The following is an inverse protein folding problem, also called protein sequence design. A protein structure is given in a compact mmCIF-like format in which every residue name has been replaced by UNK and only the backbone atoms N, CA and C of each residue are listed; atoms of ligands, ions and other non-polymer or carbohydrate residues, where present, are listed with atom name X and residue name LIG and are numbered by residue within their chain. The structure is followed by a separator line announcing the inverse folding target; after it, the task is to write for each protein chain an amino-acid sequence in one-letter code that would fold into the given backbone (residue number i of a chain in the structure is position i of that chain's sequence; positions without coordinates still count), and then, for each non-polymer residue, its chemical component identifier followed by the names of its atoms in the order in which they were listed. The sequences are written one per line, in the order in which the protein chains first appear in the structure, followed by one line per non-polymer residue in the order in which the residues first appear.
data_IF_474184298708
#
_entry.id   IF_474184298708
#
_cell.length_a   1.000
_cell.length_b   1.000
_cell.length_c   1.000
_cell.angle_alpha   90.00
_cell.angle_beta   90.00
_cell.angle_gamma   90.00
#
_symmetry.space_group_name_H-M   'P 1'
#
loop_
_entity.id
_entity.type
_entity.pdbx_description
1 polymer ?
#
# COMPACT_ATOMS: atom_id res chain seq x y z
N UNK A 1 -7.66 27.67 10.88
CA UNK A 1 -6.34 27.88 11.42
C UNK A 1 -6.46 28.94 12.61
N UNK A 2 -6.57 29.95 12.64
CA UNK A 2 -6.28 30.90 14.13
C UNK A 2 -7.94 30.33 15.46
N UNK A 3 -9.49 29.75 14.44
CA UNK A 3 -10.19 29.16 15.33
C UNK A 3 -9.81 27.63 15.41
N UNK A 4 -8.85 26.94 15.28
CA UNK A 4 -8.50 25.32 15.13
C UNK A 4 -8.02 25.26 16.29
N UNK A 5 -6.92 25.45 17.06
CA UNK A 5 -6.15 25.08 18.03
C UNK A 5 -6.98 25.22 19.38
N UNK A 6 -7.62 26.49 19.64
CA UNK A 6 -8.39 26.45 20.96
C UNK A 6 -9.69 25.46 20.71
N UNK A 7 -10.04 25.33 19.92
CA UNK A 7 -11.11 24.54 19.74
C UNK A 7 -10.43 22.96 20.26
N UNK A 8 -9.35 22.70 19.35
CA UNK A 8 -8.21 21.42 19.66
C UNK A 8 -8.32 21.06 21.08
N UNK A 9 -7.80 22.03 21.90
CA UNK A 9 -7.83 22.47 23.63
C UNK A 9 -8.86 21.73 24.27
N UNK A 10 -9.76 22.50 23.84
CA UNK A 10 -11.39 22.41 24.16
C UNK A 10 -11.65 20.73 24.26
N UNK A 11 -11.65 20.04 22.39
CA UNK A 11 -11.85 18.81 22.61
C UNK A 11 -11.21 17.85 23.51
N UNK A 12 -9.67 18.17 23.72
CA UNK A 12 -9.35 17.20 24.43
C UNK A 12 -9.06 17.32 26.18
N UNK A 13 -9.56 18.43 26.02
CA UNK A 13 -9.76 19.00 27.64
C UNK A 13 -8.97 19.28 27.83
N UNK A 14 -7.80 19.63 27.18
CA UNK A 14 -6.88 20.16 27.72
C UNK A 14 -6.55 21.69 28.48
N UNK A 15 -6.13 21.45 29.92
CA UNK A 15 -6.34 22.58 30.54
C UNK A 15 -4.63 23.20 31.02
N UNK A 16 -4.47 24.33 31.89
CA UNK A 16 -3.82 25.03 32.08
C UNK A 16 -2.72 24.33 33.20
N UNK A 17 -3.52 23.23 34.51
CA UNK A 17 -2.46 22.18 35.04
C UNK A 17 -2.17 21.26 34.26
N UNK A 18 -2.47 21.16 33.01
CA UNK A 18 -1.58 20.17 32.68
C UNK A 18 -0.51 20.82 31.54
N UNK A 19 -0.40 22.26 31.46
CA UNK A 19 0.97 23.10 30.98
C UNK A 19 1.53 23.08 31.73
N UNK A 20 1.34 23.17 33.10
CA UNK A 20 1.99 23.39 34.51
C UNK A 20 2.72 21.77 34.67
N UNK A 21 2.24 20.77 34.64
CA UNK A 21 2.20 19.03 34.43
C UNK A 21 3.31 19.14 33.46
N UNK A 22 3.28 19.45 32.33
CA UNK A 22 4.25 19.09 31.47
C UNK A 22 5.40 19.89 31.24
N UNK A 23 5.48 21.19 31.70
CA UNK A 23 7.02 22.05 32.06
C UNK A 23 7.86 21.79 32.97
N UNK A 24 6.77 20.96 33.91
CA UNK A 24 7.64 20.84 35.48
C UNK A 24 8.28 18.99 34.91
N UNK A 25 8.34 18.40 33.61
CA UNK A 25 8.56 17.44 33.51
C UNK A 25 9.95 17.83 32.15
N UNK A 26 9.88 19.14 31.86
CA UNK A 26 10.89 19.29 31.12
C UNK A 26 12.18 19.12 31.33
N UNK A 27 12.65 19.23 32.39
CA UNK A 27 14.01 18.86 32.76
C UNK A 27 14.42 17.77 33.16
N UNK A 28 13.62 17.09 32.95
CA UNK A 28 14.07 15.61 33.22
C UNK A 28 14.20 15.08 31.85
N UNK A 29 13.07 15.14 31.05
CA UNK A 29 12.98 14.69 29.42
C UNK A 29 13.78 15.45 28.50
N UNK A 30 14.68 16.43 28.85
CA UNK A 30 15.17 17.06 28.30
C UNK A 30 17.11 16.38 28.70
N UNK A 31 16.70 16.26 29.99
CA UNK A 31 18.24 14.92 30.48
C UNK A 31 18.39 13.97 29.59
N UNK A 32 17.50 13.32 28.90
CA UNK A 32 16.95 11.86 28.29
C UNK A 32 17.19 12.31 26.83
N UNK A 33 16.97 12.82 26.14
CA UNK A 33 16.83 13.80 24.71
C UNK A 33 17.18 13.07 24.15
N UNK A 34 18.85 12.99 24.15
CA UNK A 34 20.03 12.37 23.41
C UNK A 34 19.78 10.44 23.58
N UNK A 35 19.65 9.89 24.70
CA UNK A 35 18.65 8.46 24.52
C UNK A 35 17.50 8.42 23.81
N UNK A 36 17.01 9.65 24.49
CA UNK A 36 15.36 9.20 23.02
C UNK A 36 15.95 9.27 21.65
N UNK A 37 16.60 9.63 21.26
CA UNK A 37 16.86 10.26 19.60
C UNK A 37 17.65 9.07 19.07
N UNK A 38 18.72 8.24 20.17
CA UNK A 38 19.12 7.18 19.36
C UNK A 38 18.22 5.94 19.78
N UNK A 39 17.36 5.69 20.05
CA UNK A 39 16.07 5.07 20.69
C UNK A 39 15.38 5.02 19.35
N UNK A 40 14.93 6.45 19.27
CA UNK A 40 13.56 7.00 18.26
C UNK A 40 14.66 6.22 16.27
N UNK A 41 16.07 6.64 16.80
CA UNK A 41 16.31 6.17 15.16
C UNK A 41 16.66 4.85 15.33
N UNK A 42 16.71 3.98 16.27
CA UNK A 42 17.20 2.65 15.96
C UNK A 42 15.78 1.99 15.57
N UNK A 43 14.57 2.40 16.06
CA UNK A 43 12.96 2.38 15.78
C UNK A 43 12.73 2.46 14.76
N UNK A 44 12.89 3.59 13.64
CA UNK A 44 12.61 4.02 12.17
C UNK A 44 13.06 3.36 11.41
N UNK A 45 14.65 2.93 11.63
CA UNK A 45 15.30 2.34 11.01
C UNK A 45 14.97 0.81 10.61
N UNK A 46 14.03 -0.01 11.49
CA UNK A 46 13.67 -1.19 11.07
C UNK A 46 12.31 -0.61 10.12
N UNK A 47 11.99 0.37 9.89
CA UNK A 47 10.71 -0.12 8.78
C UNK A 47 11.34 0.25 7.62
N UNK A 48 12.78 -0.11 7.27
CA UNK A 48 13.31 -0.73 6.08
C UNK A 48 13.14 0.23 4.86
N UNK A 49 11.51 0.37 4.57
CA UNK A 49 11.68 1.82 3.61
C UNK A 49 11.40 3.08 4.08
N UNK A 50 12.27 3.32 5.13
CA UNK A 50 12.45 5.03 5.68
C UNK A 50 13.51 5.30 5.43
N UNK A 51 14.84 4.19 5.24
CA UNK A 51 16.08 4.44 4.48
C UNK A 51 16.08 5.31 3.14
N UNK A 52 15.30 5.37 2.28
CA UNK A 52 14.92 6.54 1.22
C UNK A 52 14.51 7.90 1.24
N UNK A 53 14.48 8.32 2.75
CA UNK A 53 14.31 9.69 2.68
C UNK A 53 15.66 10.15 3.62
N UNK A 54 16.36 9.35 3.93
CA UNK A 54 17.55 9.51 5.08
C UNK A 54 18.54 9.33 4.15
N UNK A 55 19.18 10.02 3.21
CA UNK A 55 20.03 10.07 2.15
C UNK A 55 21.53 10.05 1.89
N UNK A 56 21.45 11.15 2.98
CA UNK A 56 22.77 11.56 3.40
C UNK A 56 22.86 11.59 5.28
N UNK A 57 24.28 12.05 6.01
CA UNK A 57 25.15 12.16 7.00
C UNK A 57 24.02 12.96 7.21
N UNK A 58 24.29 14.56 6.50
CA UNK A 58 24.24 15.99 7.12
C UNK A 58 22.41 15.88 6.85
N UNK A 59 21.73 15.35 6.06
CA UNK A 59 19.99 15.91 6.07
C UNK A 59 19.93 14.80 7.68
N UNK A 60 20.56 13.59 8.19
CA UNK A 60 19.98 12.56 9.32
C UNK A 60 20.69 13.61 10.65
N UNK A 61 21.66 14.15 10.21
CA UNK A 61 21.92 15.14 11.95
C UNK A 61 21.57 16.35 11.82
N UNK A 62 20.92 16.81 10.98
CA UNK A 62 19.35 17.87 10.68
C UNK A 62 18.17 17.41 11.65
N UNK A 63 18.00 16.22 11.44
CA UNK A 63 16.64 15.44 11.66
C UNK A 63 16.95 15.32 12.85
N UNK A 64 18.12 14.82 13.07
CA UNK A 64 18.08 14.58 14.43
C UNK A 64 18.59 15.80 15.24
N UNK A 65 18.92 16.67 15.39
CA UNK A 65 18.40 17.91 16.14
C UNK A 65 17.36 18.16 15.96
N UNK A 66 16.09 18.18 14.79
CA UNK A 66 14.96 18.95 14.84
C UNK A 66 13.89 18.02 15.67
N UNK A 67 14.16 16.92 15.56
CA UNK A 67 13.74 15.85 16.18
C UNK A 67 13.61 15.89 17.94
N UNK A 68 14.91 16.22 18.17
CA UNK A 68 15.42 16.17 19.72
C UNK A 68 14.44 17.70 20.35
N UNK A 69 14.61 18.73 19.13
CA UNK A 69 13.82 19.83 19.46
C UNK A 69 12.55 19.81 19.40
N UNK A 70 11.77 19.09 18.68
CA UNK A 70 10.61 18.46 19.02
C UNK A 70 10.15 18.07 19.82
N UNK A 71 10.87 16.79 20.22
CA UNK A 71 10.89 16.29 21.53
C UNK A 71 10.94 17.12 23.12
N UNK A 72 12.01 18.04 23.15
CA UNK A 72 11.73 19.21 24.13
C UNK A 72 10.92 20.11 24.73
N UNK A 73 10.32 20.36 23.40
CA UNK A 73 9.60 21.20 23.08
C UNK A 73 8.03 20.65 23.22
N UNK A 74 7.69 19.34 23.14
CA UNK A 74 6.48 18.56 23.96
C UNK A 74 5.88 18.44 25.34
N UNK A 75 7.09 19.29 25.99
CA UNK A 75 7.48 19.75 27.67
C UNK A 75 7.21 21.03 27.92
N UNK A 76 6.93 21.67 26.56
CA UNK A 76 7.53 23.44 26.70
C UNK A 76 6.42 24.10 27.66
N UNK A 77 5.21 23.79 28.09
CA UNK A 77 4.49 24.38 28.64
C UNK A 77 3.45 25.49 28.14
N UNK A 78 3.60 25.37 27.18
CA UNK A 78 3.40 27.08 26.02
C UNK A 78 2.82 26.58 24.86
N UNK A 79 1.02 26.14 24.83
CA UNK A 79 1.04 25.16 23.78
C UNK A 79 0.06 26.38 23.08
N UNK A 80 0.43 27.43 22.13
CA UNK A 80 -0.16 28.76 21.47
C UNK A 80 -0.44 28.35 20.51
N UNK A 81 -0.86 29.60 19.56
CA UNK A 81 -1.05 29.10 18.02
C UNK A 81 0.52 29.44 17.41
N UNK A 82 1.70 29.78 17.92
CA UNK A 82 2.90 29.46 17.29
C UNK A 82 3.60 28.18 17.22
N UNK A 83 3.24 27.25 18.45
CA UNK A 83 3.12 25.71 18.66
C UNK A 83 2.92 24.80 17.69
N UNK A 84 1.46 25.19 17.51
CA UNK A 84 0.65 24.39 16.39
C UNK A 84 0.82 25.02 14.95
N UNK A 85 1.01 25.73 14.51
CA UNK A 85 1.69 26.33 13.38
C UNK A 85 3.03 25.92 12.80
N UNK A 86 4.13 25.39 14.31
CA UNK A 86 5.38 24.84 14.13
C UNK A 86 5.04 23.61 13.38
N UNK A 87 4.18 22.86 14.28
CA UNK A 87 3.38 21.37 13.66
C UNK A 87 2.74 21.20 12.37
N UNK A 88 1.82 22.30 12.50
CA UNK A 88 1.24 22.22 11.06
C UNK A 88 2.33 21.94 9.90
N UNK A 89 3.71 22.67 10.23
CA UNK A 89 4.96 22.72 9.06
C UNK A 89 5.51 21.74 8.80
N UNK A 90 5.89 20.78 9.82
CA UNK A 90 6.29 19.98 10.14
C UNK A 90 5.70 18.82 9.25
N UNK A 91 4.15 18.86 9.95
CA UNK A 91 3.31 17.48 8.34
C UNK A 91 3.07 17.95 7.34
N UNK A 92 3.54 18.84 6.60
CA UNK A 92 3.37 19.80 5.42
C UNK A 92 4.78 19.09 4.69
N UNK A 93 6.35 18.62 5.65
CA UNK A 93 7.35 18.97 5.03
C UNK A 93 7.14 17.17 5.04
N UNK A 94 7.03 16.28 5.59
CA UNK A 94 6.43 15.14 6.12
C UNK A 94 5.48 14.67 4.49
N UNK A 95 4.56 15.25 4.47
CA UNK A 95 3.86 14.57 3.12
C UNK A 95 4.48 15.33 2.19
N UNK A 96 5.14 16.37 1.68
CA UNK A 96 5.74 16.97 1.05
C UNK A 96 7.12 15.97 -0.08
N UNK A 97 7.43 14.92 1.05
CA UNK A 97 8.57 13.91 0.83
C UNK A 97 7.80 12.65 0.60
N UNK A 98 6.53 12.81 0.85
CA UNK A 98 5.48 11.39 0.38
C UNK A 98 5.60 10.11 1.59
N UNK A 99 6.05 10.88 2.84
CA UNK A 99 6.18 9.80 3.90
C UNK A 99 4.96 9.73 4.17
N UNK A 100 4.48 8.11 3.82
CA UNK A 100 3.38 7.44 4.64
C UNK A 100 2.78 7.71 5.75
N UNK A 101 1.25 8.04 6.27
CA UNK A 101 1.11 8.73 7.38
C UNK A 101 1.42 7.45 8.42
N UNK A 102 1.09 6.39 8.29
CA UNK A 102 1.10 5.16 9.27
C UNK A 102 2.29 5.12 10.01
N UNK A 103 3.94 5.82 8.90
CA UNK A 103 4.67 5.66 9.92
C UNK A 103 5.20 6.77 10.94
N UNK A 104 4.59 8.01 10.25
CA UNK A 104 4.17 9.46 11.58
C UNK A 104 3.47 8.47 12.93
N UNK A 105 2.22 7.68 12.88
CA UNK A 105 1.43 7.21 14.11
C UNK A 105 2.10 6.13 14.41
N UNK A 106 3.12 4.88 14.16
CA UNK A 106 4.23 4.38 14.36
C UNK A 106 5.24 4.74 15.34
N UNK A 107 5.83 5.93 15.06
CA UNK A 107 6.50 7.08 15.59
C UNK A 107 6.14 7.65 16.66
N UNK A 108 4.86 8.09 17.15
CA UNK A 108 4.19 8.54 18.16
C UNK A 108 4.37 7.77 18.71
N UNK A 109 3.54 6.13 18.45
CA UNK A 109 3.77 5.14 19.57
C UNK A 109 4.74 4.59 20.00
N UNK A 110 6.33 4.87 19.56
CA UNK A 110 7.35 4.99 19.90
C UNK A 110 7.36 6.37 20.77
N UNK A 111 7.63 7.14 20.86
CA UNK A 111 7.45 8.15 21.51
C UNK A 111 6.50 7.97 22.95
N UNK A 112 5.44 8.07 22.75
CA UNK A 112 4.46 7.29 24.08
C UNK A 112 5.09 6.39 24.98
N UNK A 113 5.61 5.34 24.24
CA UNK A 113 6.00 4.20 24.99
C UNK A 113 7.25 4.43 25.58
N UNK A 114 8.22 5.56 25.08
CA UNK A 114 9.30 5.82 25.59
C UNK A 114 9.44 6.86 27.07
N UNK A 115 8.55 8.00 26.63
CA UNK A 115 7.56 8.34 27.61
C UNK A 115 7.09 8.05 29.35
N UNK A 116 6.31 7.30 28.43
CA UNK A 116 5.65 6.44 29.75
C UNK A 116 6.66 5.30 30.40
N UNK A 117 7.76 4.88 30.16
CA UNK A 117 9.09 4.26 30.45
C UNK A 117 9.95 5.01 31.09
N UNK A 118 10.04 6.37 31.18
CA UNK A 118 11.03 7.31 31.79
C UNK A 118 10.14 8.21 32.59
N UNK A 119 8.87 8.24 33.12
CA UNK A 119 7.79 8.49 34.39
C UNK A 119 7.86 7.92 35.30
N UNK A 120 7.58 6.34 34.68
CA UNK A 120 6.90 5.40 36.06
C UNK A 120 7.91 5.82 37.45
N UNK A 121 9.72 6.29 37.56
CA UNK A 121 10.56 6.25 38.42
C UNK A 121 10.53 6.45 39.51
N UNK A 122 9.64 7.67 39.39
CA UNK A 122 9.56 9.27 40.12
C UNK A 122 7.94 9.07 40.86
N UNK A 123 7.22 8.25 40.89
CA UNK A 123 6.13 8.71 41.73
C UNK A 123 5.25 7.54 42.87
N UNK A 124 5.76 8.36 44.13
CA UNK A 124 4.95 7.43 45.08
C UNK A 124 3.62 7.83 45.09
N UNK A 125 2.83 8.95 44.45
CA UNK A 125 1.38 9.15 44.95
C UNK A 125 1.05 8.67 43.51
N UNK A 126 -0.02 7.14 43.46
CA UNK A 126 -0.21 7.09 42.33
C UNK A 126 -1.36 8.24 41.77
N UNK A 127 -2.09 9.34 42.60
CA UNK A 127 -2.70 10.04 41.70
C UNK A 127 -1.63 11.13 41.03
N UNK A 128 -1.10 11.43 41.52
CA UNK A 128 -0.39 12.28 40.32
C UNK A 128 0.41 11.70 39.84
N UNK A 129 0.86 10.38 39.47
CA UNK A 129 1.34 9.65 38.41
C UNK A 129 0.14 9.37 37.64
N UNK A 130 -1.30 9.59 37.63
CA UNK A 130 -2.26 9.46 36.66
C UNK A 130 -2.24 10.74 36.01
N UNK A 131 -2.32 11.95 36.84
CA UNK A 131 -1.87 13.41 35.93
C UNK A 131 -1.29 13.39 34.97
N UNK A 132 -0.26 12.80 35.38
CA UNK A 132 1.33 13.33 34.38
C UNK A 132 1.00 12.41 33.42
N UNK A 133 -0.09 11.13 33.08
CA UNK A 133 -0.03 10.14 32.36
C UNK A 133 -1.10 10.81 31.51
N UNK A 134 -2.07 11.42 31.93
CA UNK A 134 -3.04 12.11 31.17
C UNK A 134 -2.19 13.45 29.84
N UNK A 135 -1.59 13.67 30.87
CA UNK A 135 -1.21 15.48 30.48
C UNK A 135 0.07 15.40 29.22
N UNK A 136 0.49 13.63 29.10
CA UNK A 136 1.63 13.24 28.79
C UNK A 136 1.07 12.85 27.22
N UNK A 137 -0.34 11.60 27.46
CA UNK A 137 -1.24 11.13 26.44
C UNK A 137 -2.10 12.80 25.53
N UNK A 138 -2.54 13.22 26.32
CA UNK A 138 -3.26 14.56 25.73
C UNK A 138 -2.45 15.53 24.42
N UNK A 139 -1.24 15.88 25.18
CA UNK A 139 0.09 16.27 24.47
C UNK A 139 0.34 15.78 23.32
N UNK A 140 0.29 14.54 23.38
CA UNK A 140 0.78 13.27 22.01
C UNK A 140 -0.06 13.43 21.10
N UNK A 141 -1.51 12.77 21.73
CA UNK A 141 -2.23 12.70 20.51
C UNK A 141 -2.63 14.19 19.98
N UNK A 142 -2.83 15.52 21.07
CA UNK A 142 -3.00 16.68 19.76
C UNK A 142 -1.75 17.15 19.03
N UNK A 143 -0.59 16.75 19.09
CA UNK A 143 0.64 16.64 18.04
C UNK A 143 0.17 15.83 17.43
N UNK A 144 -0.18 14.66 17.05
CA UNK A 144 -0.54 13.50 16.12
C UNK A 144 -1.53 14.01 15.14
N UNK A 145 -2.91 14.86 15.84
CA UNK A 145 -4.01 15.30 14.98
C UNK A 145 -3.18 16.73 14.46
N UNK A 146 -2.51 17.49 14.96
CA UNK A 146 -2.25 18.54 14.29
C UNK A 146 -1.16 18.13 12.90
N UNK A 147 0.12 17.27 13.24
CA UNK A 147 0.54 16.60 12.24
C UNK A 147 -0.57 16.10 10.96
N UNK A 148 -1.50 15.32 11.05
CA UNK A 148 -2.40 14.65 10.60
C UNK A 148 -3.54 14.93 9.78
N UNK A 149 -3.93 16.08 10.47
CA UNK A 149 -4.61 17.29 9.50
C UNK A 149 -4.06 17.75 8.65
N UNK A 150 -2.78 18.35 8.68
CA UNK A 150 -2.16 18.88 7.64
C UNK A 150 -1.13 18.10 6.65
N UNK A 151 -1.64 16.63 6.96
CA UNK A 151 -1.60 16.03 5.61
C UNK A 151 -2.37 15.82 4.77
N UNK A 152 -3.55 15.42 5.70
CA UNK A 152 -5.04 15.53 5.08
C UNK A 152 -5.65 17.29 4.12
N UNK A 153 -5.21 18.24 4.50
CA UNK A 153 -5.27 19.39 3.99
C UNK A 153 -4.12 19.59 3.14
N UNK A 154 -2.96 19.49 3.23
CA UNK A 154 -2.20 19.64 1.75
C UNK A 154 -2.19 18.57 0.62
N UNK A 155 -2.74 17.19 1.51
CA UNK A 155 -3.17 16.44 0.24
C UNK A 155 -4.41 16.81 -0.74
N UNK A 156 -5.36 17.24 0.39
CA UNK A 156 -6.47 18.06 -0.23
C UNK A 156 -5.77 19.26 -1.40
N UNK A 157 -5.17 19.86 -0.86
CA UNK A 157 -4.94 21.18 -1.64
C UNK A 157 -3.58 20.89 -2.85
N UNK A 158 -3.06 20.08 -3.07
CA UNK A 158 -2.47 19.28 -4.09
C UNK A 158 -3.37 18.76 -5.17
N UNK A 159 -4.17 18.28 -4.49
CA UNK A 159 -6.07 17.59 -5.35
C UNK A 159 -6.43 18.92 -5.85
N UNK A 160 -7.07 19.93 -4.98
CA UNK A 160 -7.60 20.82 -5.22
C UNK A 160 -6.66 21.62 -6.57
N UNK A 161 -5.05 21.71 -6.15
CA UNK A 161 -4.47 22.66 -6.93
C UNK A 161 -4.25 21.75 -8.63
N UNK A 162 -4.68 20.94 -8.54
CA UNK A 162 -4.64 20.65 -10.14
C UNK A 162 -5.44 20.84 -11.25
N UNK A 163 -5.41 21.56 -12.05
CA UNK A 163 -6.41 21.99 -13.25
C UNK A 163 -7.62 21.31 -13.50
N UNK A 164 -8.91 22.29 -13.52
CA UNK A 164 -10.49 21.56 -13.98
C UNK A 164 -10.21 20.25 -14.50
N UNK A 165 -9.21 20.41 -15.73
CA UNK A 165 -9.12 19.33 -16.94
C UNK A 165 -8.34 18.44 -16.45
N UNK A 166 -7.25 18.54 -15.37
CA UNK A 166 -6.75 17.35 -14.51
C UNK A 166 -7.75 16.72 -14.32
N UNK A 167 -8.23 16.91 -13.17
CA UNK A 167 -9.49 16.62 -12.62
C UNK A 167 -10.54 16.10 -13.07
N UNK A 168 -10.73 16.48 -14.55
CA UNK A 168 -11.86 15.80 -15.44
C UNK A 168 -11.54 14.09 -15.99
N UNK A 169 -9.95 14.64 -16.31
CA UNK A 169 -9.42 13.63 -17.12
C UNK A 169 -9.18 12.51 -16.03
N UNK A 170 -8.54 12.93 -15.12
CA UNK A 170 -8.02 11.96 -13.85
C UNK A 170 -9.21 10.96 -13.66
N UNK A 171 -10.37 11.66 -13.19
CA UNK A 171 -11.58 11.10 -12.41
C UNK A 171 -11.94 10.34 -13.80
N UNK A 172 -12.17 11.05 -14.99
CA UNK A 172 -12.68 10.74 -16.27
C UNK A 172 -11.76 9.30 -16.66
N UNK A 173 -10.43 9.35 -16.33
CA UNK A 173 -9.89 8.03 -16.73
C UNK A 173 -10.29 6.94 -15.58
N UNK A 174 -10.29 6.98 -14.33
CA UNK A 174 -10.36 5.97 -13.28
C UNK A 174 -11.99 5.72 -13.49
N UNK A 175 -12.85 6.21 -13.90
CA UNK A 175 -14.23 5.87 -14.13
C UNK A 175 -14.28 4.82 -15.39
N UNK A 176 -13.80 5.32 -16.25
CA UNK A 176 -13.24 4.74 -17.39
C UNK A 176 -12.73 3.29 -17.40
N UNK A 177 -11.77 3.07 -16.63
CA UNK A 177 -10.90 1.64 -16.19
C UNK A 177 -12.04 0.86 -15.47
N UNK A 178 -12.85 1.69 -14.70
CA UNK A 178 -13.65 0.94 -13.97
C UNK A 178 -14.68 0.18 -14.61
N UNK A 179 -15.28 1.15 -15.24
CA UNK A 179 -16.37 0.20 -17.11
C UNK A 179 -15.80 -0.45 -17.59
N UNK A 180 -14.53 -0.55 -18.03
CA UNK A 180 -13.97 -1.57 -19.11
C UNK A 180 -13.77 -2.59 -17.81
N UNK A 181 -13.38 -2.89 -16.42
CA UNK A 181 -13.07 -4.27 -15.74
C UNK A 181 -14.45 -4.60 -15.75
N UNK A 182 -15.01 -4.08 -15.41
CA UNK A 182 -17.06 -4.12 -15.24
C UNK A 182 -17.57 -5.18 -16.51
N UNK A 183 -17.10 -4.66 -17.92
CA UNK A 183 -17.59 -4.80 -19.19
C UNK A 183 -16.31 -6.02 -19.02
N UNK A 184 -14.94 -6.52 -19.07
CA UNK A 184 -14.46 -7.25 -19.36
C UNK A 184 -15.01 -8.85 -18.41
N UNK A 185 -15.25 -8.57 -17.46
CA UNK A 185 -15.17 -9.30 -16.40
C UNK A 185 -17.01 -10.26 -16.40
N UNK A 186 -18.22 -9.45 -17.18
CA UNK A 186 -19.15 -10.29 -17.83
C UNK A 186 -19.11 -10.07 -19.00
N UNK A 187 -18.16 -9.79 -19.72
CA UNK A 187 -17.92 -10.81 -20.98
C UNK A 187 -17.20 -12.23 -20.77
N UNK A 188 -16.40 -12.24 -20.29
CA UNK A 188 -15.42 -13.62 -19.75
C UNK A 188 -16.27 -14.33 -19.00
N UNK A 189 -17.64 -13.82 -18.12
CA UNK A 189 -18.27 -14.72 -17.53
C UNK A 189 -19.41 -15.53 -18.32
N UNK A 190 -19.63 -14.79 -19.74
CA UNK A 190 -20.46 -15.01 -20.62
C UNK A 190 -19.55 -16.22 -21.82
N UNK A 191 -18.46 -15.49 -21.96
CA UNK A 191 -17.56 -16.91 -22.49
C UNK A 191 -17.60 -18.14 -21.52
N UNK A 192 -17.52 -18.09 -20.10
CA UNK A 192 -17.09 -19.78 -19.40
C UNK A 192 -18.54 -20.18 -19.65
N UNK A 193 -19.84 -19.36 -19.50
CA UNK A 193 -21.20 -20.43 -19.55
C UNK A 193 -21.80 -20.75 -21.21
N UNK A 194 -20.62 -19.76 -22.18
CA UNK A 194 -21.17 -20.67 -23.59
C UNK A 194 -19.93 -21.77 -23.74
N UNK A 195 -18.86 -21.63 -22.92
CA UNK A 195 -17.44 -22.63 -22.93
C UNK A 195 -18.02 -24.27 -21.99
N UNK A 196 -18.83 -23.91 -20.92
CA UNK A 196 -19.33 -25.08 -20.46
C UNK A 196 -20.10 -25.78 -21.72
N UNK A 197 -21.15 -25.33 -21.94
CA UNK A 197 -22.28 -25.81 -22.71
C UNK A 197 -21.63 -26.50 -23.89
N UNK A 198 -20.88 -26.06 -24.28
CA UNK A 198 -19.90 -26.45 -25.94
C UNK A 198 -18.94 -27.98 -25.19
N UNK A 199 -18.45 -27.49 -24.04
CA UNK A 199 -17.93 -28.77 -23.85
C UNK A 199 -18.92 -30.13 -23.13
N UNK A 200 -20.12 -29.96 -23.04
CA UNK A 200 -21.47 -30.69 -22.60
C UNK A 200 -21.49 -31.22 -23.93
N UNK A 201 -21.88 -30.40 -25.12
CA UNK A 201 -22.02 -30.49 -25.95
C UNK A 201 -21.05 -31.47 -26.88
N UNK A 202 -19.43 -31.23 -26.63
CA UNK A 202 -18.83 -32.22 -27.23
C UNK A 202 -18.64 -33.37 -26.45
N UNK A 203 -19.21 -33.67 -25.53
CA UNK A 203 -19.15 -35.09 -24.78
C UNK A 203 -20.17 -35.59 -25.25
N UNK A 204 -21.33 -35.30 -25.39
CA UNK A 204 -22.37 -35.41 -25.84
C UNK A 204 -22.24 -36.51 -27.27
N UNK A 205 -21.53 -35.77 -27.80
CA UNK A 205 -21.04 -36.23 -29.63
C UNK A 205 -20.33 -37.37 -29.92
N UNK A 206 -19.58 -37.10 -28.69
CA UNK A 206 -18.40 -38.53 -28.00
C UNK A 206 -19.49 -39.43 -28.06
N UNK A 207 -20.18 -39.85 -27.27
CA UNK A 207 -21.05 -40.61 -26.52
C UNK A 207 -22.01 -41.53 -27.39
N UNK A 208 -22.75 -40.50 -28.21
CA UNK A 208 -23.79 -40.60 -29.09
C UNK A 208 -24.27 -40.52 -30.51
N UNK A 209 -22.79 -40.23 -31.25
CA UNK A 209 -22.18 -40.33 -32.47
C UNK A 209 -20.80 -40.93 -33.03
N UNK A 210 -21.09 -41.65 -34.17
CA UNK A 210 -20.01 -42.60 -35.28
C UNK A 210 -19.32 -41.68 -35.56
N UNK A 211 -18.30 -40.52 -34.69
CA UNK A 211 -17.18 -39.94 -34.48
C UNK A 211 -15.91 -40.99 -33.83
N UNK A 212 -14.92 -40.62 -35.03
CA UNK A 212 -13.62 -41.46 -34.88
C UNK A 212 -13.32 -40.93 -33.17
N UNK A 213 -12.80 -42.36 -32.49
CA UNK A 213 -12.33 -41.64 -30.47
C UNK A 213 -11.04 -40.88 -30.54
N UNK A 214 -10.11 -40.56 -32.06
CA UNK A 214 -9.12 -39.93 -31.91
C UNK A 214 -9.96 -38.52 -31.59
N UNK A 215 -10.89 -38.21 -32.81
CA UNK A 215 -11.23 -36.83 -33.59
C UNK A 215 -12.22 -36.40 -31.86
N UNK A 216 -12.97 -36.89 -31.53
CA UNK A 216 -13.71 -36.81 -30.45
C UNK A 216 -13.12 -36.30 -28.82
N UNK A 217 -12.05 -37.55 -29.02
CA UNK A 217 -11.15 -36.31 -27.43
C UNK A 217 -10.43 -35.35 -27.52
N UNK A 218 -10.14 -34.89 -28.99
CA UNK A 218 -9.54 -33.89 -29.57
C UNK A 218 -10.24 -32.67 -29.27
N UNK A 219 -11.63 -33.06 -29.72
CA UNK A 219 -12.50 -31.88 -29.55
C UNK A 219 -13.04 -31.62 -28.15
N UNK A 220 -13.51 -32.65 -27.67
CA UNK A 220 -13.19 -32.14 -25.71
C UNK A 220 -12.17 -31.57 -25.03
N UNK A 221 -11.24 -31.97 -25.34
CA UNK A 221 -9.78 -31.34 -24.85
C UNK A 221 -10.15 -30.00 -25.01
N UNK A 222 -9.83 -29.50 -26.48
CA UNK A 222 -10.00 -28.11 -26.77
C UNK A 222 -10.83 -27.93 -26.24
N UNK A 223 -12.79 -27.96 -25.98
CA UNK A 223 -13.42 -27.10 -25.08
C UNK A 223 -13.09 -26.68 -23.68
N UNK A 224 -12.06 -28.36 -22.77
CA UNK A 224 -11.95 -28.12 -21.76
C UNK A 224 -10.76 -27.23 -21.32
N UNK A 225 -9.94 -26.98 -22.72
CA UNK A 225 -8.59 -25.72 -22.59
C UNK A 225 -9.52 -24.65 -22.54
N UNK A 226 -10.00 -23.85 -23.22
CA UNK A 226 -10.65 -22.86 -23.81
C UNK A 226 -11.88 -22.38 -22.35
N UNK A 227 -12.23 -23.60 -21.72
CA UNK A 227 -12.67 -23.48 -20.34
C UNK A 227 -11.77 -22.97 -19.08
N UNK A 228 -10.67 -23.60 -19.48
CA UNK A 228 -9.54 -23.45 -18.35
C UNK A 228 -9.22 -22.30 -18.04
N UNK A 229 -8.67 -21.87 -19.50
CA UNK A 229 -8.19 -20.14 -19.99
C UNK A 229 -8.96 -19.41 -19.39
N UNK A 230 -10.56 -19.66 -19.54
CA UNK A 230 -11.34 -18.75 -18.96
C UNK A 230 -11.57 -18.44 -17.73
N UNK A 231 -11.55 -19.52 -16.84
CA UNK A 231 -11.84 -19.40 -15.49
C UNK A 231 -10.22 -18.54 -14.76
N UNK A 232 -9.16 -19.07 -15.71
CA UNK A 232 -7.70 -18.29 -15.09
C UNK A 232 -7.60 -16.60 -15.64
N UNK A 233 -8.41 -16.38 -16.49
CA UNK A 233 -8.64 -15.10 -16.96
C UNK A 233 -9.49 -14.37 -15.45
N UNK A 234 -10.70 -15.22 -15.35
CA UNK A 234 -11.63 -14.72 -14.18
C UNK A 234 -11.37 -14.40 -13.00
N UNK A 235 -9.77 -15.28 -12.96
CA UNK A 235 -9.31 -15.28 -11.39
C UNK A 235 -8.45 -14.33 -11.57
N UNK A 236 -8.15 -13.91 -12.63
CA UNK A 236 -6.58 -12.54 -12.54
C UNK A 236 -7.75 -11.44 -12.56
N UNK A 237 -8.92 -11.22 -13.44
CA UNK A 237 -9.72 -10.08 -13.36
C UNK A 237 -10.22 -9.69 -11.69
N UNK A 238 -10.43 -10.77 -11.03
CA UNK A 238 -11.07 -10.50 -9.62
C UNK A 238 -10.27 -10.28 -9.12
N UNK A 239 -8.40 -10.59 -8.64
CA UNK A 239 -7.65 -10.34 -8.27
C UNK A 239 -7.35 -8.73 -8.84
N UNK A 240 -7.28 -8.29 -9.91
CA UNK A 240 -6.98 -7.16 -10.26
C UNK A 240 -8.07 -5.87 -9.70
N UNK A 241 -9.63 -6.19 -9.52
CA UNK A 241 -10.48 -5.55 -9.02
C UNK A 241 -10.25 -5.49 -8.00
N UNK A 242 -9.62 -6.31 -6.87
CA UNK A 242 -9.55 -6.93 -5.05
C UNK A 242 -8.25 -5.59 -5.15
N UNK A 243 -7.51 -4.87 -6.36
CA UNK A 243 -6.65 -3.48 -5.92
C UNK A 243 -4.92 -4.10 -6.43
N UNK A 244 -5.08 -5.47 -6.47
CA UNK A 244 -4.07 -6.33 -6.74
C UNK A 244 -3.65 -6.13 -8.15
N UNK A 245 -1.98 -5.46 -8.30
CA UNK A 245 -1.59 -5.33 -10.00
C UNK A 245 -1.40 -5.82 -10.32
N UNK A 246 -1.45 -5.96 -12.34
CA UNK A 246 -2.32 -6.60 -12.96
C UNK A 246 -0.99 -7.60 -13.27
N UNK A 247 -1.09 -8.67 -12.66
CA UNK A 247 -0.24 -10.47 -13.03
C UNK A 247 -0.03 -10.20 -14.22
N UNK A 248 1.27 -10.05 -14.96
CA UNK A 248 1.78 -9.96 -16.41
C UNK A 248 2.02 -11.60 -16.44
N UNK A 249 2.51 -12.54 -15.82
CA UNK A 249 2.60 -13.94 -15.19
C UNK A 249 1.34 -14.65 -15.58
N UNK A 250 -0.10 -14.08 -15.57
CA UNK A 250 -0.78 -14.90 -15.50
C UNK A 250 -1.31 -14.98 -17.09
N UNK A 251 -1.24 -14.15 -17.34
CA UNK A 251 -1.05 -13.56 -19.20
C UNK A 251 -0.31 -14.09 -20.05
N UNK A 252 1.17 -14.47 -19.66
CA UNK A 252 1.76 -15.49 -20.14
C UNK A 252 1.60 -16.51 -20.39
N UNK A 253 1.31 -17.14 -18.74
CA UNK A 253 1.18 -18.27 -18.76
C UNK A 253 -0.28 -19.01 -19.75
N UNK A 254 -1.27 -17.88 -19.72
CA UNK A 254 -2.63 -18.06 -21.03
C UNK A 254 -1.86 -18.10 -22.13
N UNK A 255 -1.05 -17.48 -22.43
CA UNK A 255 -0.27 -17.68 -23.72
C UNK A 255 0.03 -18.35 -24.08
N UNK A 256 1.22 -18.96 -23.51
CA UNK A 256 1.79 -19.95 -23.74
C UNK A 256 0.63 -21.18 -23.77
N UNK A 257 -0.10 -21.97 -22.79
CA UNK A 257 -1.00 -22.92 -22.64
C UNK A 257 -2.13 -22.84 -24.41
N UNK A 258 -2.29 -21.83 -24.43
CA UNK A 258 -2.67 -21.28 -26.10
C UNK A 258 -1.79 -21.97 -27.01
N UNK A 259 -0.56 -21.20 -26.93
CA UNK A 259 0.66 -21.94 -28.52
C UNK A 259 1.09 -23.34 -28.09
N UNK A 260 0.47 -23.91 -26.85
CA UNK A 260 1.18 -25.49 -26.75
C UNK A 260 -0.16 -26.24 -27.40
N UNK A 261 -1.45 -25.53 -27.19
CA UNK A 261 -2.65 -26.41 -27.69
C UNK A 261 -2.49 -26.18 -29.67
N UNK A 262 -2.13 -25.15 -29.83
CA UNK A 262 -1.35 -25.04 -31.34
C UNK A 262 -0.45 -26.06 -32.00
N UNK A 263 0.68 -26.76 -31.09
CA UNK A 263 1.49 -27.42 -31.55
C UNK A 263 0.75 -28.48 -31.30
N UNK A 264 0.08 -29.19 -30.31
CA UNK A 264 -0.37 -30.46 -30.64
C UNK A 264 -1.37 -30.83 -31.34
N UNK A 265 -2.23 -29.72 -31.60
CA UNK A 265 -3.07 -29.98 -33.06
C UNK A 265 -2.28 -30.20 -34.43
N UNK A 266 -1.24 -29.40 -34.72
CA UNK A 266 -0.56 -29.23 -35.83
C UNK A 266 0.74 -30.18 -35.87
N UNK A 267 1.16 -30.92 -34.96
CA UNK A 267 1.90 -31.57 -34.60
C UNK A 267 1.74 -33.34 -35.20
N UNK A 268 -0.35 -33.23 -35.37
CA UNK A 268 -0.59 -34.37 -35.46
C UNK A 268 -1.24 -33.98 -37.20
N UNK A 269 -1.04 -32.72 -38.01
CA UNK A 269 -1.24 -32.80 -39.41
C UNK A 269 0.16 -32.88 -40.08
N UNK A 270 0.45 -33.82 -41.01
CA UNK A 270 1.90 -33.97 -41.83
C UNK A 270 2.55 -32.91 -42.83
N UNK A 271 1.57 -31.64 -42.73
CA UNK A 271 2.01 -30.88 -44.22
C UNK A 271 2.70 -29.57 -43.32
N UNK A 272 2.95 -29.40 -41.86
CA UNK A 272 2.79 -27.51 -41.78
C UNK A 272 4.44 -27.82 -40.55
N UNK A 273 5.51 -28.37 -40.91
CA UNK A 273 6.46 -28.12 -40.35
C UNK A 273 6.98 -26.99 -39.81
N UNK A 274 7.17 -25.69 -41.06
CA UNK A 274 7.53 -24.38 -40.97
C UNK A 274 6.73 -23.64 -39.96
N UNK A 275 5.67 -23.63 -39.70
CA UNK A 275 5.05 -23.07 -38.93
C UNK A 275 4.97 -23.79 -37.25
N UNK A 276 5.17 -24.81 -37.05
CA UNK A 276 5.60 -25.29 -36.08
C UNK A 276 6.76 -24.85 -35.30
N UNK A 277 8.07 -25.02 -36.18
CA UNK A 277 8.88 -24.30 -35.79
C UNK A 277 9.12 -22.44 -35.47
N UNK A 278 7.88 -21.43 -35.73
CA UNK A 278 7.71 -20.38 -35.13
C UNK A 278 6.66 -20.49 -34.41
N UNK A 279 6.13 -21.43 -34.20
CA UNK A 279 5.53 -21.07 -32.88
C UNK A 279 6.18 -21.94 -31.62
N UNK A 280 7.22 -22.76 -31.79
CA UNK A 280 8.26 -23.10 -30.65
C UNK A 280 9.23 -22.39 -30.39
N UNK A 281 9.45 -21.42 -31.40
CA UNK A 281 10.53 -20.01 -30.79
C UNK A 281 9.56 -19.00 -30.17
N UNK A 282 8.49 -18.80 -30.49
CA UNK A 282 7.51 -17.73 -29.66
C UNK A 282 7.13 -18.33 -28.35
N UNK A 283 7.24 -20.12 -27.87
CA UNK A 283 7.19 -20.35 -26.74
C UNK A 283 8.27 -19.92 -25.94
N UNK A 284 9.15 -19.95 -26.52
CA UNK A 284 10.35 -20.28 -25.81
C UNK A 284 10.96 -18.99 -25.52
N UNK A 285 10.43 -18.05 -26.41
CA UNK A 285 10.59 -16.61 -26.06
C UNK A 285 9.60 -15.94 -24.73
N UNK A 286 8.76 -16.59 -24.45
CA UNK A 286 7.64 -16.33 -23.67
C UNK A 286 8.07 -16.64 -22.39
N UNK A 287 8.44 -18.12 -22.13
CA UNK A 287 8.96 -18.86 -21.14
C UNK A 287 10.34 -17.86 -20.93
N UNK A 288 10.95 -17.27 -21.22
CA UNK A 288 12.28 -16.44 -21.30
C UNK A 288 11.87 -15.12 -20.16
N UNK A 289 10.43 -14.68 -21.10
CA UNK A 289 9.72 -13.66 -20.25
C UNK A 289 9.18 -13.43 -19.10
N UNK A 290 8.79 -14.76 -18.38
CA UNK A 290 7.84 -15.25 -17.53
C UNK A 290 9.11 -15.36 -16.25
N UNK A 291 10.48 -15.90 -16.86
CA UNK A 291 11.31 -16.37 -15.68
C UNK A 291 11.53 -14.91 -15.22
N UNK A 292 11.62 -14.17 -16.53
CA UNK A 292 12.29 -12.75 -15.71
C UNK A 292 11.55 -11.92 -14.72
N UNK A 293 10.20 -11.74 -15.40
CA UNK A 293 8.80 -11.49 -14.45
C UNK A 293 9.02 -11.89 -13.09
N UNK A 294 9.05 -13.42 -13.25
CA UNK A 294 9.09 -13.98 -11.38
C UNK A 294 10.62 -13.82 -11.08
N UNK A 295 11.84 -13.67 -11.23
CA UNK A 295 13.32 -13.05 -10.66
C UNK A 295 13.16 -11.89 -10.15
N UNK A 296 12.16 -10.77 -11.05
CA UNK A 296 12.32 -9.75 -10.10
C UNK A 296 11.54 -9.10 -8.98
N UNK A 297 10.43 -10.46 -8.76
CA UNK A 297 9.55 -10.45 -7.97
C UNK A 297 10.16 -11.17 -6.56
N UNK A 298 11.37 -12.08 -6.49
CA UNK A 298 12.14 -12.63 -5.58
C UNK A 298 12.44 -11.69 -5.17
N UNK A 299 13.46 -10.22 -5.66
CA UNK A 299 14.60 -9.53 -5.62
C UNK A 299 13.64 -8.64 -4.48
N UNK A 300 12.67 -8.19 -4.74
CA UNK A 300 11.54 -7.35 -4.05
C UNK A 300 11.31 -7.46 -2.76
N UNK A 301 11.44 -8.94 -2.26
CA UNK A 301 10.99 -9.51 -1.01
C UNK A 301 12.08 -10.27 -0.45
N UNK A 302 13.33 -10.01 -0.54
CA UNK A 302 14.79 -10.43 0.15
C UNK A 302 15.81 -8.78 0.52
#
# INVERSE_FOLDING_TARGET
MMNDYKSLKEHYRFTPEEEETLNALQPKMASIADTFIDEFYDYIWGFGETAQFLKNQEIIDKHRKKIREWFINLFSGKYDLQYFMYLYKIGEVHMKIGLPTHYVNSAFTFVRTFVLKHIEDDYDNKEEHIKVINAVEKIIDMNLDSLTSSYREEELGRFLSLSKVEKKILTGLKEFNSYINYFLAAALAIVAFFSIGLFLYDIYLLFFTDVKIEEGILTVLGSLLVLWATIELIHEEINHLQGKGFAIGAFIMLAMAALIRKVLIYSLSSEKGDELLVIGGVIVGLAIAYWLVGAKKKHLRS
#
